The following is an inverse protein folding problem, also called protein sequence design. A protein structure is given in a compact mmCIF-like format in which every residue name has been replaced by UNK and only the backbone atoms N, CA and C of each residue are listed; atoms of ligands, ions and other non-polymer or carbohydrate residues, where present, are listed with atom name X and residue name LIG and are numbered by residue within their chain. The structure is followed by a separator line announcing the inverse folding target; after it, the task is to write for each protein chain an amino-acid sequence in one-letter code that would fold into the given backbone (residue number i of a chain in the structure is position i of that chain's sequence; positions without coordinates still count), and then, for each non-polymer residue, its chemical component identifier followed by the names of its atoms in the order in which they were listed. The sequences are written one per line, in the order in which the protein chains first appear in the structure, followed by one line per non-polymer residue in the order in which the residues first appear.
data_IF_640976886763
#
_entry.id   IF_640976886763
#
_cell.length_a   1.000
_cell.length_b   1.000
_cell.length_c   1.000
_cell.angle_alpha   90.00
_cell.angle_beta   90.00
_cell.angle_gamma   90.00
#
_symmetry.space_group_name_H-M   'P 1'
#
loop_
_entity.id
_entity.type
_entity.pdbx_description
1 polymer ?
#
# COMPACT_ATOMS: atom_id res chain seq x y z
N UNK A 1 -22.70 -12.38 2.46
CA UNK A 1 -21.30 -11.32 1.80
C UNK A 1 -21.80 -10.12 1.54
N UNK A 2 -21.09 -8.78 2.16
CA UNK A 2 -21.85 -7.19 2.07
C UNK A 2 -20.42 -6.81 2.58
N UNK A 3 -20.24 -5.45 1.92
CA UNK A 3 -19.61 -4.30 1.98
C UNK A 3 -20.29 -3.79 3.48
N UNK A 4 -19.67 -3.36 4.59
CA UNK A 4 -20.19 -2.15 5.15
C UNK A 4 -19.62 -1.12 5.45
N UNK A 5 -20.57 0.42 4.95
CA UNK A 5 -19.66 1.55 5.12
C UNK A 5 -19.71 2.20 6.35
N UNK A 6 -18.10 2.29 6.86
CA UNK A 6 -18.31 3.07 8.42
C UNK A 6 -18.18 4.74 8.05
N UNK A 7 -19.57 4.97 8.62
CA UNK A 7 -20.25 6.10 8.32
C UNK A 7 -19.55 7.35 8.76
N UNK A 8 -18.87 7.25 10.00
CA UNK A 8 -18.09 8.03 10.65
C UNK A 8 -16.37 8.15 10.38
N UNK A 9 -16.18 7.48 9.24
CA UNK A 9 -14.50 7.07 8.99
C UNK A 9 -13.94 8.21 8.10
N UNK A 10 -14.97 9.28 7.85
CA UNK A 10 -14.24 10.49 7.23
C UNK A 10 -14.36 11.65 8.50
N UNK A 11 -13.17 12.39 8.42
CA UNK A 11 -13.34 13.79 9.90
C UNK A 11 -13.69 14.85 8.71
N UNK A 12 -14.95 15.29 8.87
CA UNK A 12 -15.41 16.86 8.64
C UNK A 12 -16.02 15.88 7.58
N UNK A 13 -16.21 17.14 6.52
CA UNK A 13 -17.00 16.25 5.36
C UNK A 13 -16.03 16.93 3.91
N UNK A 14 -16.39 15.93 3.31
CA UNK A 14 -15.55 15.71 1.95
C UNK A 14 -15.45 17.03 1.16
N UNK A 15 -14.68 17.68 0.79
CA UNK A 15 -14.36 19.31 0.22
C UNK A 15 -14.11 18.53 -1.68
N UNK A 16 -14.81 19.53 -2.54
CA UNK A 16 -14.87 19.41 -3.81
C UNK A 16 -13.69 20.47 -3.99
N UNK A 17 -12.70 19.70 -4.99
CA UNK A 17 -11.73 21.17 -5.65
C UNK A 17 -11.84 21.20 -6.90
N UNK A 18 -11.42 22.36 -7.03
CA UNK A 18 -11.56 22.91 -8.43
C UNK A 18 -11.77 21.89 -10.18
N UNK A 19 -10.73 20.93 -9.28
CA UNK A 19 -10.19 19.16 -11.03
C UNK A 19 -11.82 17.95 -10.54
N UNK A 20 -12.50 18.60 -9.74
CA UNK A 20 -13.28 17.46 -9.45
C UNK A 20 -12.88 16.03 -9.00
N UNK A 21 -11.81 16.40 -8.03
CA UNK A 21 -11.44 15.33 -7.28
C UNK A 21 -11.85 16.18 -5.59
N UNK A 22 -12.07 15.33 -4.93
CA UNK A 22 -12.81 15.40 -3.37
C UNK A 22 -11.46 15.20 -1.77
N UNK A 23 -11.19 16.35 -1.66
CA UNK A 23 -10.31 16.65 -0.20
C UNK A 23 -11.11 15.93 0.93
N UNK A 24 -10.62 14.38 1.10
CA UNK A 24 -10.88 13.96 2.62
C UNK A 24 -9.89 13.11 3.59
N UNK A 25 -10.59 13.24 4.66
CA UNK A 25 -9.29 12.90 5.72
C UNK A 25 -9.71 11.84 6.65
N UNK A 26 -9.21 10.84 6.34
CA UNK A 26 -9.71 9.30 7.01
C UNK A 26 -9.92 9.42 8.54
N UNK A 27 -10.32 8.71 9.23
CA UNK A 27 -10.39 8.47 10.33
C UNK A 27 -9.48 7.73 11.04
N UNK A 28 -8.83 6.55 10.76
CA UNK A 28 -7.98 5.51 10.82
C UNK A 28 -6.51 6.33 10.40
N UNK A 29 -6.62 7.48 9.03
CA UNK A 29 -5.40 7.94 9.16
C UNK A 29 -5.22 9.57 8.64
N UNK A 30 -5.42 10.32 9.67
CA UNK A 30 -5.99 11.68 9.76
C UNK A 30 -4.97 12.39 8.85
N UNK A 31 -4.92 12.54 7.97
CA UNK A 31 -4.13 13.28 6.63
C UNK A 31 -4.76 13.32 5.25
N UNK A 32 -4.41 14.22 4.86
CA UNK A 32 -6.00 14.57 3.64
C UNK A 32 -5.10 14.19 2.72
N UNK A 33 -6.29 13.25 2.17
CA UNK A 33 -6.56 12.30 0.65
C UNK A 33 -7.09 13.00 -0.37
N UNK A 34 -6.68 13.10 -1.77
CA UNK A 34 -7.53 13.88 -2.66
C UNK A 34 -8.12 11.97 -3.19
N UNK A 35 -9.68 11.71 -3.63
CA UNK A 35 -10.23 11.56 -4.43
C UNK A 35 -11.34 11.57 -5.55
N UNK A 36 -11.36 10.72 -6.60
CA UNK A 36 -11.91 11.19 -7.35
C UNK A 36 -13.35 10.97 -7.30
N UNK A 37 -14.36 11.57 -7.90
CA UNK A 37 -16.09 11.50 -7.71
C UNK A 37 -16.42 9.87 -7.93
N UNK A 38 -15.97 9.24 -8.55
CA UNK A 38 -16.19 7.70 -8.35
C UNK A 38 -16.01 6.70 -6.85
N UNK A 39 -14.93 7.30 -6.90
CA UNK A 39 -14.50 6.27 -5.31
C UNK A 39 -14.81 7.14 -4.31
N UNK A 40 -15.80 8.24 -4.23
CA UNK A 40 -16.08 9.02 -2.94
C UNK A 40 -18.07 8.06 -3.16
N UNK A 41 -18.42 7.92 -4.49
CA UNK A 41 -19.59 7.33 -4.64
C UNK A 41 -19.75 6.07 -4.62
N UNK A 42 -18.84 5.41 -4.78
CA UNK A 42 -18.37 4.10 -4.67
C UNK A 42 -18.74 3.71 -2.78
N UNK A 43 -17.62 4.23 -2.39
CA UNK A 43 -18.22 4.17 -0.97
C UNK A 43 -19.68 4.93 -0.28
N UNK A 44 -20.27 5.92 -0.78
CA UNK A 44 -21.72 6.20 -0.59
C UNK A 44 -22.58 4.79 -0.50
N UNK A 45 -22.14 4.15 -1.92
CA UNK A 45 -23.26 3.20 -2.88
C UNK A 45 -22.91 1.74 -1.77
N UNK A 46 -21.64 1.99 -1.38
CA UNK A 46 -21.42 0.18 -1.17
C UNK A 46 -22.09 -0.20 -0.05
N UNK A 47 -23.01 0.38 0.75
CA UNK A 47 -23.35 0.12 2.44
C UNK A 47 -24.39 -1.29 1.79
N UNK A 48 -23.89 -1.87 2.46
CA UNK A 48 -25.00 -3.40 2.40
C UNK A 48 -25.04 -4.09 1.40
N UNK A 49 -24.08 -3.65 -0.30
CA UNK A 49 -23.88 -4.44 -0.94
C UNK A 49 -22.99 -5.50 -1.41
N UNK A 50 -23.13 -6.61 -1.91
CA UNK A 50 -22.15 -7.46 -2.74
C UNK A 50 -21.22 -6.62 -3.37
N UNK A 51 -19.81 -7.66 -3.82
CA UNK A 51 -19.51 -7.58 -5.27
C UNK A 51 -19.85 -7.35 -6.20
N UNK A 52 -20.68 -8.37 -6.23
CA UNK A 52 -22.03 -8.89 -7.73
C UNK A 52 -22.86 -7.78 -7.66
N UNK A 53 -23.14 -7.02 -6.74
CA UNK A 53 -24.26 -6.13 -6.80
C UNK A 53 -23.21 -4.96 -7.17
N UNK A 54 -22.81 -4.78 -6.89
CA UNK A 54 -21.54 -3.25 -7.29
C UNK A 54 -21.67 -3.75 -8.51
N UNK A 55 -21.36 -4.69 -9.11
CA UNK A 55 -20.32 -4.50 -10.00
C UNK A 55 -21.56 -4.60 -11.34
N UNK A 56 -22.99 -5.15 -10.94
CA UNK A 56 -24.21 -5.41 -12.02
C UNK A 56 -24.36 -4.13 -12.51
N UNK A 57 -24.74 -3.50 -10.89
CA UNK A 57 -24.98 -1.77 -11.11
C UNK A 57 -23.97 -0.71 -12.40
N UNK A 58 -22.84 -0.73 -11.74
CA UNK A 58 -21.78 -0.19 -12.45
C UNK A 58 -21.38 -0.67 -13.72
N UNK A 59 -21.46 -1.90 -13.83
CA UNK A 59 -21.93 -2.09 -15.55
C UNK A 59 -23.13 -1.63 -16.31
N UNK A 60 -24.01 -1.34 -15.61
CA UNK A 60 -25.32 -0.90 -16.25
C UNK A 60 -25.22 0.56 -16.06
N UNK A 61 -24.34 1.04 -15.70
CA UNK A 61 -24.23 2.66 -15.75
C UNK A 61 -23.14 3.30 -16.72
N UNK A 62 -22.05 2.33 -16.87
CA UNK A 62 -20.78 2.30 -17.41
C UNK A 62 -20.73 1.54 -18.56
N UNK A 63 -21.98 1.15 -19.59
CA UNK A 63 -22.11 0.33 -20.51
C UNK A 63 -20.75 -0.06 -21.82
N UNK A 64 -20.06 1.51 -22.02
CA UNK A 64 -19.28 1.45 -23.04
C UNK A 64 -17.81 1.22 -22.28
N UNK A 65 -17.58 1.05 -21.21
CA UNK A 65 -16.38 0.26 -20.66
C UNK A 65 -16.32 -0.85 -20.58
N UNK A 66 -14.93 -1.47 -20.28
CA UNK A 66 -14.96 -2.92 -20.75
C UNK A 66 -15.26 -3.76 -19.30
N UNK A 67 -15.67 -4.73 -19.09
CA UNK A 67 -16.54 -5.36 -18.14
C UNK A 67 -14.94 -6.13 -17.29
N UNK A 68 -14.30 -6.32 -17.71
CA UNK A 68 -13.01 -6.63 -17.03
C UNK A 68 -12.38 -5.17 -15.87
N UNK A 69 -12.60 -4.03 -16.52
CA UNK A 69 -12.07 -2.85 -16.08
C UNK A 69 -13.00 -2.23 -14.98
N UNK A 70 -14.12 -2.26 -15.03
CA UNK A 70 -15.65 -2.16 -13.97
C UNK A 70 -15.06 -2.91 -13.05
N UNK A 71 -14.99 -4.65 -13.38
CA UNK A 71 -14.28 -5.25 -12.00
C UNK A 71 -13.03 -4.90 -11.25
N UNK A 72 -12.05 -4.72 -11.64
CA UNK A 72 -10.59 -4.32 -11.14
C UNK A 72 -10.68 -2.90 -10.67
N UNK A 73 -11.72 -1.77 -11.30
CA UNK A 73 -11.95 -0.77 -10.53
C UNK A 73 -12.34 -0.56 -9.27
N UNK A 74 -13.61 -1.70 -9.20
CA UNK A 74 -14.60 -1.89 -8.32
C UNK A 74 -13.43 -2.74 -6.64
N UNK A 75 -12.98 -3.86 -7.18
CA UNK A 75 -11.75 -4.24 -6.35
C UNK A 75 -10.97 -3.76 -5.56
N UNK A 76 -10.47 -3.03 -6.40
CA UNK A 76 -9.10 -1.92 -5.98
C UNK A 76 -9.64 -0.79 -5.49
N UNK A 77 -10.65 -0.18 -5.38
CA UNK A 77 -11.25 0.90 -4.76
C UNK A 77 -11.78 0.04 -3.52
N UNK A 78 -12.58 -1.08 -3.24
CA UNK A 78 -12.76 -1.31 -2.02
C UNK A 78 -11.85 -1.60 -1.16
N UNK A 79 -10.53 -2.40 -2.04
CA UNK A 79 -8.98 -2.72 -1.11
C UNK A 79 -8.86 -1.08 -0.35
N UNK A 80 -8.63 -0.17 -1.34
CA UNK A 80 -8.41 1.22 -0.86
C UNK A 80 -8.89 1.70 0.46
N UNK A 81 -10.39 1.45 0.27
CA UNK A 81 -10.94 1.95 1.53
C UNK A 81 -11.43 1.30 2.60
N UNK A 82 -10.58 0.07 2.61
CA UNK A 82 -11.25 -1.03 3.48
C UNK A 82 -9.53 -0.79 4.28
N UNK A 83 -8.35 -0.41 3.20
CA UNK A 83 -7.55 -0.02 4.16
C UNK A 83 -7.37 0.99 5.05
N UNK A 84 -8.32 2.16 4.46
CA UNK A 84 -8.39 3.23 5.18
C UNK A 84 -8.91 2.77 6.20
N UNK A 85 -9.68 1.89 6.62
CA UNK A 85 -10.44 1.66 7.55
C UNK A 85 -12.10 2.52 7.43
N UNK A 86 -12.36 2.80 6.47
CA UNK A 86 -13.74 3.13 5.72
C UNK A 86 -15.01 2.41 5.56
N UNK A 87 -14.94 1.42 5.21
CA UNK A 87 -15.55 0.06 4.41
C UNK A 87 -14.83 -1.05 5.78
N UNK A 88 -16.19 -1.92 6.53
CA UNK A 88 -15.95 -3.43 6.61
C UNK A 88 -16.39 -4.50 5.28
N UNK A 89 -15.75 -5.53 5.37
CA UNK A 89 -15.61 -6.10 4.62
C UNK A 89 -16.03 -8.10 5.28
N UNK A 90 -17.60 -8.45 4.90
CA UNK A 90 -17.81 -9.81 5.88
C UNK A 90 -18.25 -10.77 4.84
N UNK A 91 -17.51 -12.09 5.46
CA UNK A 91 -17.89 -13.36 4.64
C UNK A 91 -16.76 -13.91 4.30
N UNK A 92 -16.41 -14.99 3.15
CA UNK A 92 -15.35 -15.19 2.52
C UNK A 92 -14.43 -14.54 1.74
N UNK A 93 -14.95 -13.31 1.46
CA UNK A 93 -14.36 -12.47 0.74
C UNK A 93 -13.29 -11.39 1.99
N UNK A 94 -13.52 -11.10 2.76
CA UNK A 94 -12.54 -11.00 4.12
C UNK A 94 -11.22 -11.37 4.29
N UNK A 95 -11.51 -13.07 3.59
CA UNK A 95 -10.00 -13.59 3.97
C UNK A 95 -9.31 -13.58 2.33
N UNK A 96 -9.99 -13.51 0.91
CA UNK A 96 -9.75 -12.88 -0.46
C UNK A 96 -9.15 -11.55 -0.08
N UNK A 97 -9.80 -10.69 0.64
CA UNK A 97 -9.44 -9.14 0.46
C UNK A 97 -8.21 -9.02 1.29
N UNK A 98 -8.33 -9.77 2.91
CA UNK A 98 -7.06 -9.99 3.56
C UNK A 98 -5.67 -10.50 2.85
N UNK A 99 -6.10 -11.61 1.76
CA UNK A 99 -5.42 -12.05 1.09
C UNK A 99 -4.92 -11.27 0.10
N UNK A 100 -5.23 -10.08 -0.39
CA UNK A 100 -5.23 -9.44 -1.44
C UNK A 100 -4.45 -7.89 -1.57
N UNK A 101 -5.02 -7.85 0.15
CA UNK A 101 -4.20 -6.36 0.43
C UNK A 101 -2.94 -6.86 1.12
N UNK A 102 -3.01 -7.94 1.35
CA UNK A 102 -1.26 -8.76 1.08
C UNK A 102 -1.08 -9.29 0.09
N UNK A 103 -1.04 -7.62 -1.03
CA UNK A 103 -0.02 -8.05 -1.94
C UNK A 103 1.10 -8.93 -1.72
N UNK A 104 1.92 -9.67 -2.32
CA UNK A 104 3.13 -10.28 -1.96
C UNK A 104 3.94 -9.22 -2.21
N UNK A 105 3.89 -7.55 -2.70
CA UNK A 105 4.65 -6.97 -2.45
C UNK A 105 3.72 -5.55 -2.08
N UNK A 106 3.77 -4.91 -0.98
CA UNK A 106 2.84 -4.07 -0.55
C UNK A 106 4.00 -2.48 0.62
N UNK A 107 3.04 -1.33 -0.38
CA UNK A 107 3.48 -0.14 0.74
C UNK A 107 3.62 -0.38 2.35
N UNK A 108 4.80 -0.01 2.68
CA UNK A 108 5.10 0.26 4.30
C UNK A 108 3.92 1.18 4.99
N UNK A 109 2.89 0.68 5.83
CA UNK A 109 2.13 1.69 6.40
C UNK A 109 2.17 2.02 7.69
N UNK A 110 1.71 2.81 8.82
CA UNK A 110 2.26 3.19 10.37
C UNK A 110 2.29 1.92 10.90
N UNK A 111 1.29 0.65 10.67
CA UNK A 111 1.33 -0.62 11.54
C UNK A 111 2.30 -1.22 11.37
N UNK A 112 3.16 -1.10 10.08
CA UNK A 112 3.75 -1.82 9.48
C UNK A 112 5.66 -1.25 10.46
N UNK A 113 5.83 -0.37 10.48
CA UNK A 113 7.00 0.25 10.66
C UNK A 113 7.63 -0.49 11.82
N UNK A 114 6.93 -1.06 12.89
CA UNK A 114 7.56 -1.88 14.01
C UNK A 114 7.93 -3.12 13.47
N UNK A 115 7.08 -3.77 12.80
CA UNK A 115 7.20 -4.76 12.13
C UNK A 115 8.96 -5.07 11.09
N UNK A 116 8.75 -3.68 10.49
CA UNK A 116 9.84 -3.86 9.53
C UNK A 116 11.25 -3.50 9.83
N UNK A 117 11.05 -2.62 10.91
CA UNK A 117 12.49 -2.34 11.58
C UNK A 117 12.81 -3.54 12.61
N UNK A 118 12.23 -4.41 13.00
CA UNK A 118 12.22 -5.53 13.59
C UNK A 118 13.39 -6.28 13.34
N UNK A 119 12.42 -6.44 11.55
CA UNK A 119 13.17 -7.48 10.22
C UNK A 119 14.53 -6.68 9.95
N UNK A 120 14.32 -5.81 9.96
CA UNK A 120 15.84 -5.18 10.06
C UNK A 120 16.76 -5.03 10.76
N UNK A 121 16.31 -5.22 11.84
CA UNK A 121 17.32 -4.90 13.01
C UNK A 121 17.70 -6.70 13.01
N UNK A 122 17.07 -7.48 13.00
CA UNK A 122 16.79 -8.92 12.89
C UNK A 122 18.15 -9.04 11.96
N UNK A 123 17.96 -8.71 10.65
CA UNK A 123 19.02 -9.20 9.22
C UNK A 123 20.50 -8.34 9.59
N UNK A 124 20.29 -7.21 10.40
CA UNK A 124 21.00 -6.57 10.72
C UNK A 124 22.46 -6.89 11.91
N UNK A 125 21.66 -8.10 12.39
CA UNK A 125 22.10 -8.83 13.83
C UNK A 125 22.49 -10.45 12.80
N UNK A 126 21.96 -10.86 12.31
CA UNK A 126 22.35 -12.35 11.66
C UNK A 126 23.11 -12.28 10.76
N UNK A 127 23.68 -11.26 9.83
CA UNK A 127 24.36 -11.15 8.79
C UNK A 127 23.65 -11.40 7.66
N UNK A 128 22.57 -11.18 7.71
CA UNK A 128 21.79 -10.69 6.39
C UNK A 128 22.00 -9.77 5.43
N UNK A 129 21.41 -9.50 4.21
CA UNK A 129 22.00 -9.07 3.18
C UNK A 129 21.13 -7.34 2.89
N UNK A 130 21.71 -6.45 3.77
CA UNK A 130 21.78 -5.16 3.22
C UNK A 130 21.98 -4.08 2.70
N UNK A 131 21.72 -4.12 1.19
CA UNK A 131 22.15 -2.95 0.35
C UNK A 131 21.33 -1.91 0.13
N UNK A 132 22.29 -0.73 0.38
CA UNK A 132 22.01 0.88 0.03
C UNK A 132 22.68 1.45 -0.39
N UNK A 133 22.10 1.92 -1.21
CA UNK A 133 22.54 2.39 -2.63
C UNK A 133 22.98 3.96 -2.63
N UNK A 134 22.83 4.22 -1.26
CA UNK A 134 22.60 5.84 -1.26
C UNK A 134 24.49 6.17 -0.32
N UNK A 135 24.79 4.91 -0.06
CA UNK A 135 26.03 4.57 0.79
C UNK A 135 27.15 3.91 -0.31
N UNK A 136 28.31 4.41 -0.34
CA UNK A 136 29.21 3.94 -0.89
C UNK A 136 30.32 2.90 -0.36
N UNK A 137 29.62 2.25 0.82
CA UNK A 137 29.80 1.22 1.68
C UNK A 137 28.80 0.21 2.13
N UNK A 138 28.96 -0.81 2.98
CA UNK A 138 28.08 -1.46 3.56
C UNK A 138 27.97 -0.37 5.43
N UNK A 139 26.61 -0.65 5.38
CA UNK A 139 26.69 0.61 6.78
C UNK A 139 26.87 -0.87 7.92
N UNK A 140 27.28 -0.20 8.96
CA UNK A 140 27.72 -0.91 10.26
C UNK A 140 26.19 -1.15 10.65
N UNK A 141 26.44 -2.42 11.93
CA UNK A 141 24.94 -2.35 12.43
C UNK A 141 24.35 -1.41 13.31
N UNK A 142 25.44 -0.55 13.97
CA UNK A 142 25.02 0.82 14.63
C UNK A 142 24.60 1.82 13.65
N UNK A 143 24.74 2.09 12.41
CA UNK A 143 24.69 2.69 11.75
C UNK A 143 23.42 2.41 10.91
N UNK A 144 22.82 0.98 10.75
CA UNK A 144 21.52 0.56 9.97
C UNK A 144 20.21 0.50 11.34
N UNK A 145 20.59 0.38 12.38
CA UNK A 145 19.61 1.19 13.64
C UNK A 145 19.75 2.50 13.55
N UNK A 146 20.59 3.54 13.12
CA UNK A 146 20.18 4.86 13.58
C UNK A 146 19.32 5.24 11.56
N UNK A 147 20.16 4.88 10.61
CA UNK A 147 19.09 4.83 9.32
C UNK A 147 18.05 4.68 8.65
N UNK A 148 17.99 3.36 9.63
CA UNK A 148 16.38 2.74 9.52
C UNK A 148 15.64 2.91 11.15
N UNK A 149 15.84 3.62 11.94
CA UNK A 149 14.84 3.64 12.98
C UNK A 149 13.69 4.09 12.50
N UNK A 150 13.06 4.29 13.64
CA UNK A 150 11.39 3.86 13.12
C UNK A 150 11.30 5.27 12.97
N UNK A 151 11.50 6.52 13.60
CA UNK A 151 11.17 7.97 13.08
C UNK A 151 11.91 8.35 11.75
N UNK A 152 12.85 7.93 11.44
CA UNK A 152 13.60 8.35 10.17
C UNK A 152 13.11 7.51 8.76
N UNK A 153 12.80 6.50 9.18
CA UNK A 153 11.90 5.50 7.99
C UNK A 153 10.52 6.33 7.88
N UNK A 154 9.86 7.14 8.92
CA UNK A 154 7.99 7.30 8.62
C UNK A 154 8.64 8.93 8.43
N UNK A 155 10.05 9.60 8.09
CA UNK A 155 10.23 11.16 7.93
C UNK A 155 10.63 10.74 6.04
N UNK A 156 11.50 9.57 5.97
CA UNK A 156 11.83 9.45 4.75
C UNK A 156 10.64 9.14 3.87
N UNK A 157 9.65 8.73 4.16
CA UNK A 157 8.26 7.82 3.80
C UNK A 157 7.48 9.13 3.57
N UNK A 158 7.27 9.89 4.47
CA UNK A 158 6.60 11.03 4.37
C UNK A 158 6.80 12.40 3.16
N UNK A 159 8.08 12.28 3.02
CA UNK A 159 9.09 13.57 2.63
C UNK A 159 9.02 12.93 0.92
N UNK A 160 8.96 11.18 0.91
CA UNK A 160 9.02 10.19 -0.35
C UNK A 160 10.57 10.65 -0.51
N UNK A 161 11.01 11.05 0.24
CA UNK A 161 12.71 10.71 -0.48
C UNK A 161 12.81 9.44 -0.44
N UNK A 162 12.44 8.54 0.50
CA UNK A 162 12.13 6.62 0.25
C UNK A 162 11.17 6.13 0.43
N UNK A 163 10.20 5.54 0.02
CA UNK A 163 9.46 4.88 -0.01
C UNK A 163 9.65 3.25 0.12
N UNK A 164 9.16 2.72 1.01
CA UNK A 164 9.69 1.22 2.06
C UNK A 164 8.34 0.60 1.03
N UNK A 165 8.72 -0.25 0.87
CA UNK A 165 7.86 -1.66 0.18
C UNK A 165 8.04 -3.31 1.21
N UNK A 166 7.24 -3.55 1.47
CA UNK A 166 7.36 -4.91 2.28
C UNK A 166 7.00 -5.99 1.07
N UNK A 167 7.64 -7.22 1.34
CA UNK A 167 7.86 -8.30 0.57
C UNK A 167 7.38 -9.37 1.06
N UNK A 168 6.77 -10.17 1.05
CA UNK A 168 6.20 -11.65 1.41
C UNK A 168 6.33 -12.77 -0.04
N UNK A 169 6.79 -13.47 0.47
CA UNK A 169 6.72 -15.03 -0.60
C UNK A 169 5.12 -15.31 -0.05
N UNK A 170 4.96 -16.46 -1.26
CA UNK A 170 3.51 -16.72 -1.09
C UNK A 170 3.16 -17.98 0.00
N UNK A 171 4.37 -17.90 1.11
CA UNK A 171 3.91 -18.22 2.61
C UNK A 171 3.48 -17.32 3.56
N UNK A 172 3.38 -16.09 2.82
CA UNK A 172 2.88 -15.23 3.60
C UNK A 172 4.09 -14.92 5.12
N UNK A 173 5.42 -15.33 4.65
CA UNK A 173 6.67 -14.63 5.51
C UNK A 173 7.30 -13.48 4.72
N UNK A 174 7.68 -12.92 5.37
CA UNK A 174 8.43 -11.16 5.28
C UNK A 174 9.72 -11.57 4.47
N UNK A 175 9.92 -11.65 3.44
CA UNK A 175 11.45 -12.16 2.75
C UNK A 175 12.48 -11.01 2.59
N UNK A 176 11.71 -9.51 2.43
CA UNK A 176 12.68 -8.38 2.54
C UNK A 176 11.94 -7.24 2.54
N UNK A 177 12.13 -5.97 2.24
CA UNK A 177 12.42 -4.66 2.57
C UNK A 177 12.87 -4.03 1.90
N UNK A 178 12.00 -3.23 0.49
CA UNK A 178 12.96 -2.53 -0.67
C UNK A 178 12.45 -0.93 0.09
N UNK A 179 13.28 -0.20 -0.45
CA UNK A 179 13.62 1.56 -0.26
C UNK A 179 13.66 1.73 -1.73
N UNK A 180 12.51 2.59 -2.14
CA UNK A 180 12.68 2.81 -3.79
C UNK A 180 12.15 4.55 -3.49
N UNK A 181 13.05 5.27 -4.21
CA UNK A 181 12.90 7.11 -4.34
C UNK A 181 12.44 7.47 -5.70
N UNK A 182 11.48 8.30 -5.75
CA UNK A 182 10.99 8.80 -6.84
C UNK A 182 11.59 9.90 -7.43
N UNK A 183 12.10 10.69 -8.63
CA UNK A 183 12.69 12.05 -8.85
C UNK A 183 11.09 12.40 -9.79
N UNK A 184 10.61 13.27 -8.80
CA UNK A 184 9.19 13.76 -9.77
C UNK A 184 9.48 14.68 -11.17
N UNK A 185 10.93 14.54 -11.84
CA UNK A 185 10.96 15.27 -12.84
C UNK A 185 11.43 14.10 -14.52
N UNK A 186 11.40 12.98 -13.93
CA UNK A 186 11.44 11.90 -14.23
C UNK A 186 10.61 10.34 -14.60
N UNK A 187 9.60 10.27 -15.09
CA UNK A 187 8.85 8.95 -15.06
C UNK A 187 10.07 7.26 -14.34
N UNK A 188 10.77 7.82 -13.38
CA UNK A 188 12.02 7.25 -13.40
C UNK A 188 12.03 7.18 -11.64
N UNK A 189 12.24 5.80 -11.21
CA UNK A 189 12.27 5.16 -9.87
C UNK A 189 13.57 4.79 -9.47
N UNK A 190 14.42 4.81 -8.48
CA UNK A 190 15.53 4.43 -8.22
C UNK A 190 15.38 3.49 -7.09
N UNK A 191 15.92 2.21 -6.67
CA UNK A 191 16.22 1.32 -5.80
C UNK A 191 16.84 1.94 -5.02
N UNK A 192 16.69 2.51 -3.90
CA UNK A 192 17.54 3.04 -2.70
C UNK A 192 18.24 1.90 -2.37
N UNK A 193 17.55 0.71 -1.64
CA UNK A 193 18.09 0.40 -0.62
C UNK A 193 16.66 -1.04 -0.70
N UNK A 194 17.36 -2.57 -0.42
CA UNK A 194 17.26 -3.93 -0.89
C UNK A 194 17.56 -4.52 0.37
N UNK A 195 16.42 -5.00 1.28
CA UNK A 195 17.05 -5.95 2.77
C UNK A 195 16.55 -6.67 2.52
N UNK A 196 17.25 -8.16 2.70
CA UNK A 196 16.83 -9.49 2.48
C UNK A 196 17.51 -10.45 3.82
N UNK A 197 16.29 -11.22 4.00
CA UNK A 197 16.94 -12.47 5.16
C UNK A 197 18.08 -13.04 3.98
N UNK A 198 18.03 -13.85 3.04
CA UNK A 198 18.72 -14.16 2.17
C UNK A 198 18.95 -13.38 0.81
N UNK A 199 20.22 -13.48 0.37
CA UNK A 199 20.65 -13.07 -0.72
C UNK A 199 20.09 -13.94 -1.67
N UNK A 200 19.88 -14.53 -1.80
CA UNK A 200 19.61 -15.98 -3.01
C UNK A 200 17.45 -15.57 -3.12
N UNK A 201 17.16 -14.64 -2.31
CA UNK A 201 15.86 -14.39 -2.81
C UNK A 201 16.20 -12.89 -3.33
N UNK A 202 16.63 -12.27 -3.79
CA UNK A 202 17.76 -11.28 -4.72
C UNK A 202 16.55 -10.86 -6.07
N UNK A 203 16.39 -11.98 -6.87
CA UNK A 203 15.64 -12.06 -8.03
C UNK A 203 14.12 -11.88 -7.76
N UNK A 204 13.69 -12.88 -6.83
CA UNK A 204 12.22 -12.97 -6.44
C UNK A 204 11.78 -11.46 -5.86
N UNK A 205 12.20 -10.72 -4.73
CA UNK A 205 12.21 -9.33 -4.66
C UNK A 205 12.41 -8.36 -5.49
N UNK A 206 13.50 -7.89 -6.81
CA UNK A 206 13.45 -7.00 -7.78
C UNK A 206 12.01 -7.99 -8.77
N UNK A 207 12.07 -9.15 -8.86
CA UNK A 207 11.18 -9.18 -10.12
C UNK A 207 9.62 -8.54 -9.34
N UNK A 208 9.11 -8.86 -8.34
CA UNK A 208 7.67 -8.25 -7.05
C UNK A 208 8.37 -6.83 -7.38
N UNK A 209 9.32 -6.52 -7.12
CA UNK A 209 8.99 -4.81 -6.98
C UNK A 209 8.44 -4.01 -8.95
N UNK A 210 9.50 -5.06 -9.52
CA UNK A 210 8.95 -4.75 -10.72
C UNK A 210 7.76 -4.80 -11.51
N UNK A 211 6.79 -5.46 -10.67
CA UNK A 211 5.54 -5.73 -11.09
C UNK A 211 5.02 -5.24 -10.33
N UNK A 212 5.17 -4.32 -9.32
CA UNK A 212 4.36 -3.30 -8.87
C UNK A 212 4.72 -1.78 -8.70
N UNK A 213 5.78 -1.51 -9.69
CA UNK A 213 6.51 -0.27 -10.20
C UNK A 213 6.05 0.06 -11.47
N UNK A 214 5.60 -1.32 -12.49
CA UNK A 214 5.24 -0.81 -13.85
C UNK A 214 3.54 -0.77 -13.83
#
# INVERSE_FOLDING_TARGET
MSIHTIKDSILGVPREEDNSTYLIYPQSYPRPHFINHYMLNLWYEADGKTFQKLFEEYQNRYRDVPIEKIQSDIINSIIYLYNLEMVEVTGEDKEVLAAMSKSETSIVNEQDFREINNFILDIAANQGCILNFDYDRNLEKKEVESVYSIPNMRINQIHRKEIYFKIYDSSNVLIGVAGVSFKRSLETCYVSTIILSDLKKFGDVIDELIKVLH
#
